data_IF_358397307188
#
_entry.id   IF_358397307188
#
_cell.length_a   1.000
_cell.length_b   1.000
_cell.length_c   1.000
_cell.angle_alpha   90.00
_cell.angle_beta   90.00
_cell.angle_gamma   90.00
#
_symmetry.space_group_name_H-M   'P 1'
#
loop_
_entity.id
_entity.type
_entity.pdbx_description
1 polymer ?
#
# COMPACT_ATOMS: atom_id res chain seq x y z
N UNK A 1 21.44 12.31 41.54
CA UNK A 1 20.73 12.33 40.10
C UNK A 1 21.43 13.58 39.38
N UNK A 2 22.20 13.34 38.57
CA UNK A 2 22.30 14.61 37.64
C UNK A 2 20.97 15.17 36.52
N UNK A 3 20.63 16.28 36.22
CA UNK A 3 19.62 16.63 35.30
C UNK A 3 19.78 15.94 33.83
N UNK A 4 18.59 15.41 33.74
CA UNK A 4 18.92 14.94 32.31
C UNK A 4 18.70 15.95 31.24
N UNK A 5 19.85 16.24 31.02
CA UNK A 5 19.97 17.04 29.63
C UNK A 5 19.06 16.34 28.14
N UNK A 6 17.57 16.97 28.38
CA UNK A 6 16.91 16.28 26.91
C UNK A 6 18.13 16.87 25.89
N UNK A 7 18.99 16.03 25.15
CA UNK A 7 19.74 15.63 24.06
C UNK A 7 19.05 16.79 23.16
N UNK A 8 20.03 17.72 22.24
CA UNK A 8 19.65 18.59 21.17
C UNK A 8 18.54 17.33 20.24
N UNK A 9 17.39 17.79 19.67
CA UNK A 9 17.30 17.14 18.38
C UNK A 9 18.10 17.11 17.25
N UNK A 10 17.90 16.02 16.72
CA UNK A 10 19.10 15.55 15.47
C UNK A 10 18.66 16.70 14.12
N UNK A 11 20.07 17.00 14.06
CA UNK A 11 19.67 18.47 12.65
C UNK A 11 19.26 17.71 11.22
N UNK A 12 18.88 18.11 10.56
CA UNK A 12 18.82 17.10 9.55
C UNK A 12 20.09 16.69 8.32
N UNK A 13 21.21 17.78 8.94
CA UNK A 13 22.70 17.53 8.57
C UNK A 13 22.89 15.92 9.26
N UNK A 14 22.83 15.97 10.78
CA UNK A 14 23.34 14.48 11.25
C UNK A 14 22.69 13.65 10.51
N UNK A 15 20.99 13.55 10.21
CA UNK A 15 20.41 12.41 9.67
C UNK A 15 20.79 11.85 8.60
N UNK A 16 20.93 13.38 7.37
CA UNK A 16 21.71 12.89 6.50
C UNK A 16 22.75 12.19 6.24
N UNK A 17 24.02 12.43 7.23
CA UNK A 17 25.07 11.59 7.57
C UNK A 17 24.98 10.44 7.62
N UNK A 18 23.67 10.50 8.65
CA UNK A 18 24.03 9.13 9.17
C UNK A 18 23.55 7.77 8.05
N UNK A 19 22.06 8.70 7.16
CA UNK A 19 21.30 7.80 6.27
C UNK A 19 22.62 7.44 4.90
N UNK A 20 22.91 8.69 4.77
CA UNK A 20 24.32 8.24 3.90
C UNK A 20 25.49 7.37 4.28
N UNK A 21 25.57 7.06 5.12
CA UNK A 21 26.64 5.68 5.80
C UNK A 21 25.86 4.50 5.79
N UNK A 22 24.52 4.34 6.01
CA UNK A 22 23.55 3.09 6.07
C UNK A 22 23.48 3.19 4.18
N UNK A 23 23.00 4.10 3.69
CA UNK A 23 23.09 3.79 2.23
C UNK A 23 24.54 3.20 1.18
N UNK A 24 25.39 4.05 1.80
CA UNK A 24 26.95 3.15 1.57
C UNK A 24 27.48 1.65 1.90
N UNK A 25 26.61 1.50 3.51
CA UNK A 25 27.67 -0.02 4.04
C UNK A 25 26.07 -1.19 3.47
N UNK A 26 24.81 -0.88 3.09
CA UNK A 26 23.93 -1.76 2.71
C UNK A 26 24.33 -1.82 1.44
N UNK A 27 24.76 -1.03 -0.06
CA UNK A 27 25.38 -0.90 -1.11
C UNK A 27 26.46 -1.99 -1.09
N UNK A 28 27.55 -2.11 -0.35
CA UNK A 28 28.40 -2.68 -0.48
C UNK A 28 28.27 -3.91 0.53
N UNK A 29 27.44 -4.20 0.67
CA UNK A 29 26.96 -5.86 2.07
C UNK A 29 26.61 -6.74 0.72
N UNK A 30 26.58 -7.84 0.69
CA UNK A 30 26.35 -9.23 0.19
C UNK A 30 25.17 -9.85 0.64
N UNK A 31 25.15 -9.83 2.30
CA UNK A 31 24.19 -9.89 3.20
C UNK A 31 23.58 -9.10 3.82
N UNK A 32 22.51 -9.23 4.75
CA UNK A 32 21.52 -9.09 5.63
C UNK A 32 22.63 -8.14 6.35
N UNK A 33 22.36 -7.04 7.19
CA UNK A 33 23.20 -6.06 8.16
C UNK A 33 22.33 -6.25 9.52
N UNK A 34 22.96 -6.16 10.18
CA UNK A 34 22.32 -6.15 11.54
C UNK A 34 23.03 -5.01 12.37
N UNK A 35 21.96 -4.19 12.97
CA UNK A 35 22.15 -2.94 13.72
C UNK A 35 23.12 -3.05 14.43
N UNK A 36 23.49 -3.70 15.52
CA UNK A 36 24.53 -4.17 16.25
C UNK A 36 26.29 -3.47 14.89
N UNK A 37 26.40 -3.99 14.22
CA UNK A 37 27.69 -3.86 13.31
C UNK A 37 27.36 -2.76 12.65
N UNK A 38 25.93 -2.50 12.07
CA UNK A 38 25.61 -0.96 11.64
C UNK A 38 26.00 0.49 12.75
N UNK A 39 25.49 0.28 13.55
CA UNK A 39 25.91 1.04 14.50
C UNK A 39 27.34 1.35 15.17
N UNK A 40 27.57 0.57 15.37
CA UNK A 40 29.04 0.18 15.78
C UNK A 40 30.29 0.72 14.60
N UNK A 41 29.95 0.25 13.64
CA UNK A 41 30.74 0.65 12.44
C UNK A 41 30.51 2.54 12.19
N UNK A 42 28.92 3.06 12.47
CA UNK A 42 29.04 4.75 12.76
C UNK A 42 29.76 5.44 13.32
N UNK A 43 29.23 4.49 15.07
CA UNK A 43 30.77 5.66 16.22
C UNK A 43 32.04 5.04 15.67
N UNK A 44 32.28 4.27 15.22
CA UNK A 44 34.02 4.45 15.01
C UNK A 44 34.90 5.02 13.89
N UNK A 45 33.62 5.13 12.75
CA UNK A 45 34.10 6.07 11.64
C UNK A 45 34.25 7.34 11.55
N UNK A 46 33.00 7.59 12.61
CA UNK A 46 32.33 9.18 12.50
C UNK A 46 33.11 9.92 13.99
N UNK A 47 33.66 8.66 14.84
CA UNK A 47 34.07 9.88 16.24
C UNK A 47 32.57 9.96 16.75
N UNK A 48 31.42 9.47 16.61
CA UNK A 48 30.10 10.02 17.03
C UNK A 48 29.80 9.93 18.42
N UNK A 49 29.27 10.04 19.36
CA UNK A 49 29.08 10.56 20.43
C UNK A 49 27.49 9.99 21.01
N UNK A 50 26.97 10.07 19.91
CA UNK A 50 26.04 9.32 20.14
C UNK A 50 25.71 7.72 20.67
N UNK A 51 24.39 7.56 21.01
CA UNK A 51 24.38 6.01 21.85
C UNK A 51 23.46 4.87 20.58
N UNK A 52 24.00 3.52 20.94
CA UNK A 52 23.32 2.75 19.87
C UNK A 52 21.94 2.81 19.54
N UNK A 53 21.39 3.21 20.89
CA UNK A 53 19.77 3.13 20.56
C UNK A 53 19.48 4.36 20.08
N UNK A 54 20.34 5.66 19.95
CA UNK A 54 19.84 6.58 19.40
C UNK A 54 19.74 6.62 17.95
N UNK A 55 21.01 6.19 17.48
CA UNK A 55 21.25 5.83 16.11
C UNK A 55 20.04 4.72 15.26
N UNK A 56 20.37 3.90 15.95
CA UNK A 56 18.78 2.80 15.72
C UNK A 56 17.73 3.22 15.92
N UNK A 57 16.99 4.26 16.96
CA UNK A 57 15.95 4.71 16.29
C UNK A 57 15.38 5.93 15.83
N UNK A 58 16.56 6.65 15.49
CA UNK A 58 17.03 7.20 13.81
C UNK A 58 16.41 6.77 12.46
N UNK A 59 17.47 5.50 12.54
CA UNK A 59 17.42 4.73 10.92
C UNK A 59 16.12 4.27 10.88
N UNK A 60 15.46 3.71 11.89
CA UNK A 60 13.95 3.09 12.14
C UNK A 60 13.67 3.73 11.48
N UNK A 61 13.09 5.01 12.56
CA UNK A 61 11.68 6.43 12.40
C UNK A 61 12.09 6.71 10.88
N UNK A 62 12.98 6.86 10.07
CA UNK A 62 13.25 7.47 8.96
C UNK A 62 12.95 6.24 7.55
N UNK A 63 13.51 5.60 7.95
CA UNK A 63 12.97 3.76 6.70
C UNK A 63 11.87 3.91 7.00
N UNK A 64 11.15 4.03 8.03
CA UNK A 64 9.84 3.10 8.53
C UNK A 64 8.87 4.53 7.80
N UNK A 65 8.61 5.20 8.43
CA UNK A 65 7.69 6.58 8.66
C UNK A 65 8.26 7.30 7.79
N UNK A 66 8.91 8.19 7.67
CA UNK A 66 9.71 9.00 7.15
C UNK A 66 10.36 8.94 5.37
N UNK A 67 10.11 8.00 5.07
CA UNK A 67 10.62 7.44 3.82
C UNK A 67 10.93 8.57 3.20
N UNK A 68 9.96 9.11 2.75
CA UNK A 68 9.29 10.41 1.69
C UNK A 68 9.92 11.22 1.79
N UNK A 69 10.62 11.59 2.98
CA UNK A 69 11.61 13.05 3.50
C UNK A 69 12.39 12.87 2.88
N UNK A 70 13.14 11.65 2.27
CA UNK A 70 14.25 10.93 1.95
C UNK A 70 14.77 11.99 0.95
N UNK A 71 14.29 12.96 0.18
CA UNK A 71 14.35 13.58 -1.04
C UNK A 71 15.64 13.48 -1.86
N UNK A 72 16.81 13.36 -0.55
CA UNK A 72 18.50 13.22 -1.54
C UNK A 72 19.04 11.74 -1.99
N UNK A 73 18.00 10.71 -1.39
CA UNK A 73 17.74 9.52 -1.98
C UNK A 73 17.16 9.12 -2.94
N UNK A 74 17.78 8.34 -4.08
CA UNK A 74 17.23 7.56 -4.90
C UNK A 74 16.56 6.52 -4.18
N UNK A 75 15.27 6.16 -5.43
CA UNK A 75 14.04 5.06 -4.54
C UNK A 75 14.83 3.23 -4.20
N UNK A 76 15.77 2.94 -5.45
CA UNK A 76 16.84 2.15 -5.36
C UNK A 76 17.63 2.12 -4.26
N UNK A 77 18.00 3.27 -3.68
CA UNK A 77 18.86 3.11 -2.40
C UNK A 77 18.49 3.24 -1.47
N UNK A 78 16.68 3.96 -0.81
CA UNK A 78 15.80 3.45 -0.03
C UNK A 78 15.48 1.89 -0.02
N UNK A 79 15.18 1.77 -0.96
CA UNK A 79 14.94 -0.07 -1.20
C UNK A 79 16.09 -1.02 -0.65
N UNK A 80 16.91 -0.99 -1.27
CA UNK A 80 18.33 -1.47 -1.00
C UNK A 80 18.58 -1.39 0.79
N UNK A 81 17.77 0.12 1.19
CA UNK A 81 18.61 -0.04 2.51
C UNK A 81 17.18 -0.70 3.27
N UNK A 82 16.44 -0.50 2.88
CA UNK A 82 15.25 -1.31 3.54
C UNK A 82 14.99 -3.06 3.49
N UNK A 83 15.60 -3.35 2.24
CA UNK A 83 15.93 -4.44 2.34
C UNK A 83 17.15 -5.45 2.97
N UNK A 84 17.68 -4.71 2.46
CA UNK A 84 19.32 -5.15 3.52
C UNK A 84 18.87 -5.42 5.66
N UNK A 85 18.66 -4.16 5.66
CA UNK A 85 17.85 -3.80 7.27
C UNK A 85 16.96 -4.95 7.39
N UNK A 86 16.18 -5.48 6.68
CA UNK A 86 14.75 -6.18 7.18
C UNK A 86 13.91 -5.32 7.56
N UNK A 87 13.60 -3.91 7.32
CA UNK A 87 12.51 -3.41 7.53
C UNK A 87 11.47 -3.05 7.19
N UNK A 88 10.29 -3.29 7.51
CA UNK A 88 9.22 -2.71 6.67
C UNK A 88 8.50 -1.02 6.78
N UNK A 89 8.38 -0.73 5.27
CA UNK A 89 8.49 0.47 5.23
C UNK A 89 7.09 1.23 5.38
N UNK A 90 6.76 2.39 5.62
CA UNK A 90 4.56 2.45 5.26
C UNK A 90 4.61 2.14 4.39
N UNK A 91 3.01 1.64 3.99
CA UNK A 91 2.11 1.42 2.93
C UNK A 91 2.50 2.23 1.69
N UNK A 92 2.17 3.71 2.37
CA UNK A 92 2.11 4.40 0.92
C UNK A 92 3.45 4.54 -0.05
N UNK A 93 4.90 3.84 0.22
CA UNK A 93 5.61 3.93 -0.04
C UNK A 93 5.59 2.36 -1.03
N UNK A 94 5.05 1.45 -0.20
CA UNK A 94 5.20 0.07 -0.74
C UNK A 94 4.54 0.40 -2.01
N UNK A 95 3.19 1.10 -2.06
CA UNK A 95 2.17 1.31 -3.19
C UNK A 95 2.60 1.64 -3.75
N UNK A 96 3.65 2.97 -3.94
CA UNK A 96 4.50 3.55 -5.12
C UNK A 96 5.22 2.46 -5.79
N UNK A 97 6.16 1.52 -5.08
CA UNK A 97 7.08 0.48 -5.53
C UNK A 97 6.20 -0.31 -6.96
N UNK A 98 4.99 -0.32 -6.21
CA UNK A 98 4.57 -1.71 -6.99
C UNK A 98 4.30 -0.75 -8.45
N UNK A 99 3.83 0.26 -8.68
CA UNK A 99 3.91 0.75 -9.79
C UNK A 99 4.93 1.05 -10.87
N UNK A 100 6.08 0.63 -10.18
CA UNK A 100 7.50 0.91 -11.12
C UNK A 100 8.51 -0.58 -10.93
N UNK A 101 7.91 -1.51 -9.77
CA UNK A 101 8.57 -2.67 -9.86
C UNK A 101 7.75 -4.07 -9.22
N UNK A 102 8.14 -5.02 -9.71
CA UNK A 102 7.46 -6.27 -8.72
C UNK A 102 7.93 -6.50 -7.81
N UNK A 103 7.34 -6.05 -6.59
CA UNK A 103 7.50 -6.56 -5.14
C UNK A 103 6.89 -7.57 -4.49
N UNK A 104 7.84 -8.38 -3.74
CA UNK A 104 7.38 -9.22 -2.99
C UNK A 104 7.35 -8.66 -1.43
N UNK A 105 6.39 -8.70 -0.96
CA UNK A 105 6.40 -8.81 0.54
C UNK A 105 6.73 -9.85 1.57
N UNK A 106 7.24 -10.12 2.78
CA UNK A 106 6.86 -11.34 3.92
C UNK A 106 5.93 -11.00 4.42
N UNK A 107 5.43 -12.02 5.47
CA UNK A 107 4.44 -11.86 6.34
C UNK A 107 4.73 -10.97 7.17
N UNK A 108 5.34 -10.25 7.23
CA UNK A 108 5.48 -9.03 8.78
C UNK A 108 5.89 -7.69 7.68
N UNK A 109 5.02 -7.49 5.87
CA UNK A 109 5.17 -6.53 5.67
C UNK A 109 6.67 -6.18 5.65
N UNK A 110 8.13 -6.67 5.14
CA UNK A 110 9.17 -6.28 4.62
C UNK A 110 9.60 -7.06 3.18
N UNK A 111 10.37 -6.11 2.73
CA UNK A 111 10.84 -6.49 1.10
C UNK A 111 11.46 -7.66 1.40
N UNK A 112 10.49 -8.89 0.74
CA UNK A 112 11.54 -10.16 0.35
C UNK A 112 11.85 -10.27 -0.90
N UNK A 113 11.33 -9.77 -2.18
CA UNK A 113 12.06 -9.64 -3.39
C UNK A 113 11.50 -8.41 -3.87
N UNK A 114 12.26 -7.21 -4.70
CA UNK A 114 12.02 -6.03 -5.48
C UNK A 114 12.66 -6.32 -6.98
N UNK A 115 11.91 -6.10 -7.84
CA UNK A 115 12.44 -6.07 -9.58
C UNK A 115 12.31 -4.72 -9.77
N UNK A 116 13.06 -3.96 -10.02
CA UNK A 116 12.51 -2.54 -11.06
C UNK A 116 12.32 -2.98 -12.17
N UNK A 117 11.29 -2.41 -12.98
CA UNK A 117 10.38 -3.04 -14.66
C UNK A 117 11.62 -2.34 -15.46
N UNK A 118 12.54 -2.25 -14.81
CA UNK A 118 13.75 -1.01 -16.50
C UNK A 118 14.31 -2.22 -16.43
N UNK A 119 15.25 -2.17 -17.93
CA UNK A 119 16.34 -2.69 -18.04
C UNK A 119 17.44 -2.73 -17.56
N UNK A 120 17.94 -3.70 -16.69
CA UNK A 120 19.22 -2.99 -15.97
C UNK A 120 19.10 -2.67 -14.43
N UNK A 121 17.63 -2.66 -14.43
CA UNK A 121 17.16 -2.09 -12.94
C UNK A 121 17.18 -3.02 -11.70
N UNK A 122 17.48 -2.49 -10.34
CA UNK A 122 17.78 -3.15 -9.31
C UNK A 122 16.78 -4.38 -8.66
N UNK A 123 17.63 -5.45 -8.64
CA UNK A 123 17.08 -7.04 -8.48
C UNK A 123 17.72 -7.44 -7.09
N UNK A 124 16.59 -7.22 -6.58
CA UNK A 124 16.85 -7.96 -4.76
C UNK A 124 16.18 -9.35 -4.33
N UNK A 125 17.05 -10.54 -3.95
CA UNK A 125 16.12 -11.37 -3.47
C UNK A 125 16.01 -12.54 -4.57
N UNK A 126 15.44 -13.72 -4.08
CA UNK A 126 14.81 -14.25 -5.12
C UNK A 126 13.03 -14.90 -5.21
N UNK A 127 12.63 -14.84 -6.37
CA UNK A 127 10.96 -15.01 -6.72
C UNK A 127 11.05 -16.09 -5.90
N UNK A 128 9.98 -16.18 -5.30
CA UNK A 128 9.66 -17.80 -4.64
C UNK A 128 9.20 -18.75 -5.61
N UNK A 129 9.23 -20.19 -5.91
CA UNK A 129 8.66 -21.13 -6.65
C UNK A 129 7.18 -20.73 -6.63
N UNK A 130 6.19 -20.70 -6.10
CA UNK A 130 4.69 -20.23 -5.86
C UNK A 130 4.57 -19.39 -6.51
N UNK A 131 4.83 -17.61 -6.42
CA UNK A 131 5.21 -16.71 -7.24
C UNK A 131 5.30 -16.84 -9.17
N UNK A 132 6.44 -17.80 -9.25
CA UNK A 132 6.80 -17.98 -10.70
C UNK A 132 5.93 -18.98 -11.64
N UNK A 133 4.72 -19.78 -10.89
CA UNK A 133 3.58 -20.26 -11.61
C UNK A 133 2.27 -19.72 -12.29
N UNK A 134 1.73 -18.94 -11.43
CA UNK A 134 0.81 -18.03 -11.68
C UNK A 134 0.91 -17.31 -13.04
N UNK A 135 1.93 -17.00 -13.26
CA UNK A 135 2.36 -16.08 -14.64
C UNK A 135 2.05 -17.04 -15.84
N UNK A 136 2.84 -18.30 -15.57
CA UNK A 136 2.43 -19.11 -16.51
C UNK A 136 0.60 -19.60 -16.71
N UNK A 137 0.29 -19.41 -15.40
CA UNK A 137 -0.99 -20.02 -15.91
C UNK A 137 -1.95 -18.93 -16.72
N UNK A 138 -1.92 -17.69 -16.31
CA UNK A 138 -2.79 -16.68 -17.04
C UNK A 138 -2.49 -16.38 -18.45
N UNK A 139 -1.31 -16.87 -18.73
CA UNK A 139 -0.66 -17.11 -20.28
C UNK A 139 -1.34 -18.15 -21.02
N UNK A 140 -1.98 -18.83 -19.96
CA UNK A 140 -2.49 -20.06 -21.42
C UNK A 140 -4.13 -20.00 -21.37
N UNK A 141 -4.39 -18.93 -20.44
CA UNK A 141 -6.10 -18.76 -20.67
C UNK A 141 -6.27 -17.84 -21.81
N UNK A 142 -5.36 -16.74 -21.77
CA UNK A 142 -5.38 -15.17 -22.95
C UNK A 142 -5.59 -16.23 -24.21
N UNK A 143 -4.96 -17.50 -24.07
CA UNK A 143 -4.68 -17.88 -25.92
C UNK A 143 -5.74 -19.15 -26.04
N UNK A 144 -7.14 -19.20 -25.06
CA UNK A 144 -8.01 -20.21 -25.03
C UNK A 144 -9.73 -19.22 -25.37
N UNK A 145 -9.22 -18.54 -26.77
CA UNK A 145 -10.62 -17.55 -26.95
C UNK A 145 -11.64 -19.25 -27.81
N UNK A 146 -12.73 -19.60 -26.99
CA UNK A 146 -13.30 -20.46 -28.18
C UNK A 146 -13.61 -19.84 -29.22
N UNK A 147 -13.24 -19.99 -30.53
CA UNK A 147 -13.94 -20.01 -31.37
C UNK A 147 -15.35 -20.51 -31.65
N UNK A 148 -16.19 -19.32 -31.90
CA UNK A 148 -17.31 -19.47 -32.51
C UNK A 148 -17.93 -20.25 -33.61
N UNK A 149 -19.19 -21.05 -32.87
CA UNK A 149 -19.25 -22.20 -34.12
C UNK A 149 -19.89 -21.39 -35.19
N UNK A 150 -19.55 -21.13 -36.15
CA UNK A 150 -19.54 -21.40 -37.67
C UNK A 150 -20.92 -21.85 -38.44
N UNK A 151 -22.04 -22.09 -37.75
CA UNK A 151 -23.28 -22.18 -38.86
C UNK A 151 -24.52 -21.98 -38.01
N UNK A 152 -25.06 -21.01 -38.91
CA UNK A 152 -26.83 -20.53 -38.93
C UNK A 152 -27.30 -21.61 -39.77
N UNK A 153 -27.89 -22.44 -39.57
CA UNK A 153 -29.38 -22.86 -40.72
C UNK A 153 -29.72 -21.89 -41.57
N UNK A 154 -29.63 -21.97 -42.20
CA UNK A 154 -30.75 -20.65 -43.24
C UNK A 154 -32.15 -21.80 -43.50
N UNK A 155 -33.12 -21.62 -43.03
CA UNK A 155 -34.36 -21.59 -43.97
C UNK A 155 -34.98 -20.42 -44.40
N UNK A 156 -35.12 -20.89 -45.83
CA UNK A 156 -35.95 -20.40 -46.35
C UNK A 156 -37.50 -20.92 -46.90
N UNK A 157 -38.39 -19.76 -46.41
CA UNK A 157 -39.52 -20.06 -47.10
C UNK A 157 -41.00 -19.03 -46.45
N UNK A 158 -41.24 -18.56 -47.72
CA UNK A 158 -42.83 -17.19 -47.71
C UNK A 158 -43.46 -17.70 -47.18
N UNK A 159 -44.15 -16.99 -46.40
CA UNK A 159 -45.83 -16.57 -46.16
C UNK A 159 -46.10 -15.34 -45.05
N UNK A 160 -45.95 -13.94 -45.96
CA UNK A 160 -47.27 -13.19 -46.38
C UNK A 160 -47.68 -12.05 -45.40
N UNK A 161 -47.68 -10.81 -45.64
CA UNK A 161 -48.31 -9.97 -44.97
C UNK A 161 -49.93 -9.19 -45.00
N UNK A 162 -50.02 -9.54 -43.85
CA UNK A 162 -51.65 -9.02 -43.78
C UNK A 162 -52.22 -9.41 -42.21
N UNK A 163 -52.60 -8.57 -41.71
CA UNK A 163 -53.62 -8.82 -40.54
C UNK A 163 -53.26 -8.96 -39.17
N UNK A 164 -53.89 -8.04 -38.09
CA UNK A 164 -53.77 -6.77 -37.75
C UNK A 164 -53.22 -6.78 -36.45
N UNK A 165 -52.64 -6.11 -35.57
CA UNK A 165 -52.28 -5.21 -34.57
C UNK A 165 -53.86 -5.32 -33.44
N UNK A 166 -54.27 -5.42 -32.77
CA UNK A 166 -55.04 -5.66 -31.75
C UNK A 166 -54.35 -5.40 -30.46
N UNK A 167 -54.24 -3.80 -29.90
CA UNK A 167 -54.59 -3.53 -28.62
C UNK A 167 -56.14 -3.49 -28.13
N UNK A 168 -55.45 -4.64 -26.93
CA UNK A 168 -56.94 -4.44 -26.05
C UNK A 168 -56.34 -4.28 -24.74
N UNK A 169 -56.33 -3.17 -24.34
CA UNK A 169 -56.66 -2.63 -22.65
C UNK A 169 -57.40 -2.58 -21.63
N UNK A 170 -57.31 -3.27 -20.44
CA UNK A 170 -58.46 -2.99 -19.34
C UNK A 170 -58.92 -4.62 -19.38
N UNK A 171 -59.34 -4.90 -17.65
CA UNK A 171 -59.49 -4.43 -16.35
C UNK A 171 -59.29 -5.25 -15.72
N UNK A 172 -58.70 -4.92 -14.74
CA UNK A 172 -59.06 -5.58 -13.34
C UNK A 172 -58.75 -6.56 -12.58
N UNK A 173 -57.88 -6.68 -11.76
CA UNK A 173 -57.69 -6.91 -10.19
C UNK A 173 -58.59 -8.04 -9.33
N UNK A 174 -57.71 -8.67 -8.34
CA UNK A 174 -56.40 -8.26 -7.62
C UNK A 174 -56.33 -9.48 -7.02
N UNK A 175 -55.36 -10.25 -6.86
CA UNK A 175 -55.30 -11.03 -5.26
C UNK A 175 -53.96 -10.79 -4.65
N UNK A 176 -54.70 -10.06 -2.84
CA UNK A 176 -53.42 -9.38 -2.14
C UNK A 176 -52.93 -10.86 -1.61
N UNK A 177 -51.44 -10.80 -1.52
CA UNK A 177 -51.01 -11.23 0.07
C UNK A 177 -50.19 -9.74 0.38
N UNK A 178 -50.54 -8.84 0.51
CA UNK A 178 -50.19 -7.63 1.61
C UNK A 178 -49.91 -8.65 3.20
N UNK A 179 -48.77 -8.88 3.43
CA UNK A 179 -48.63 -8.33 5.11
C UNK A 179 -47.64 -7.52 4.93
N UNK A 180 -47.63 -6.78 5.07
CA UNK A 180 -47.37 -5.02 5.46
C UNK A 180 -47.12 -5.22 6.96
N UNK A 181 -46.21 -4.71 7.34
CA UNK A 181 -45.84 -3.49 8.12
C UNK A 181 -44.55 -2.66 8.78
N UNK A 182 -44.03 -1.97 8.22
CA UNK A 182 -44.63 -0.60 7.92
C UNK A 182 -45.17 0.09 8.72
N UNK A 183 -44.08 0.91 9.41
CA UNK A 183 -44.68 2.15 9.55
C UNK A 183 -43.51 3.11 10.18
N UNK A 184 -42.44 3.77 9.83
CA UNK A 184 -42.38 5.08 9.08
C UNK A 184 -42.69 6.21 9.66
N UNK A 185 -41.71 7.43 9.45
CA UNK A 185 -42.28 8.76 9.48
C UNK A 185 -42.21 9.34 10.98
N UNK A 186 -41.59 10.33 11.37
CA UNK A 186 -41.44 12.09 10.54
C UNK A 186 -40.36 12.33 11.29
N UNK A 187 -39.40 13.86 10.98
CA UNK A 187 -39.10 14.79 11.23
C UNK A 187 -40.36 15.26 11.99
N UNK A 188 -39.92 16.20 13.28
CA UNK A 188 -39.89 17.89 13.27
C UNK A 188 -39.42 18.43 14.25
N UNK A 189 -38.74 19.70 14.11
CA UNK A 189 -37.59 20.66 15.05
C UNK A 189 -38.33 20.37 16.74
N UNK A 190 -37.43 20.57 17.57
CA UNK A 190 -37.24 21.77 18.05
C UNK A 190 -36.08 22.10 19.20
N UNK A 191 -35.25 23.19 19.57
CA UNK A 191 -34.98 23.65 20.28
C UNK A 191 -34.93 23.54 21.81
N UNK A 192 -34.17 23.60 22.96
CA UNK A 192 -33.54 24.38 23.73
C UNK A 192 -32.99 24.13 24.91
N UNK A 193 -31.76 24.42 25.03
CA UNK A 193 -30.96 25.17 26.59
C UNK A 193 -31.16 24.15 27.71
N UNK A 194 -29.99 24.21 28.92
CA UNK A 194 -29.50 25.34 29.11
C UNK A 194 -28.04 24.61 29.81
N UNK A 195 -27.04 25.53 30.51
CA UNK A 195 -26.22 25.94 31.84
C UNK A 195 -25.33 24.40 31.74
N UNK A 196 -24.18 24.86 32.10
CA UNK A 196 -23.35 26.33 32.10
C UNK A 196 -21.96 26.05 33.31
N UNK A 197 -21.06 26.54 32.98
CA UNK A 197 -19.92 26.90 34.14
C UNK A 197 -18.64 27.00 33.66
N UNK A 198 -18.07 28.59 33.70
CA UNK A 198 -17.15 29.06 32.98
C UNK A 198 -16.66 29.66 34.53
N UNK A 199 -14.91 29.15 34.70
CA UNK A 199 -14.65 29.65 35.82
C UNK A 199 -13.13 30.41 35.32
N UNK A 200 -13.31 31.87 35.25
CA UNK A 200 -12.41 32.53 34.83
C UNK A 200 -10.80 32.52 36.32
N UNK A 201 -10.19 32.35 35.65
CA UNK A 201 -8.76 32.38 37.07
C UNK A 201 -8.01 33.17 36.14
N UNK A 202 -7.92 34.77 36.35
CA UNK A 202 -6.78 35.90 36.55
C UNK A 202 -6.43 35.57 37.55
N UNK A 203 -5.01 35.53 37.96
CA UNK A 203 -4.34 36.14 38.75
C UNK A 203 -2.88 35.83 38.12
#
# INVERSE_FOLDING_TARGET
>A
MGPYEKRAPWTSSEITKLLNFVAKQTEKASSFLSFQQLCNGYLESNQSNQSLSALRSQIIKFLTVKIDDLVEFEINSKVMMLYKLQIAPIESFVIRLFQTAEVLLDDVNRISYYKENKVGGLVLGSLPPEARNSERVERRERSRTPSLPTSLPVPNSEVDPDEPIILTEYLERPNNNDNSDSRSVSCVHSSQESKGEIEYNLN
#
